data_IF_675862060379
#
_entry.id   IF_675862060379
#
_cell.length_a   1.000
_cell.length_b   1.000
_cell.length_c   1.000
_cell.angle_alpha   90.00
_cell.angle_beta   90.00
_cell.angle_gamma   90.00
#
_symmetry.space_group_name_H-M   'P 1'
#
loop_
_entity.id
_entity.type
_entity.pdbx_description
1 polymer ?
#
# COMPACT_ATOMS: atom_id res chain seq x y z
N UNK A 1 23.92 8.40 34.88
CA UNK A 1 23.19 9.92 34.47
C UNK A 1 22.70 9.93 32.86
N UNK A 2 23.99 10.15 32.00
CA UNK A 2 23.69 10.53 30.77
C UNK A 2 22.87 9.46 29.83
N UNK A 3 22.94 8.35 29.94
CA UNK A 3 22.42 6.87 30.64
C UNK A 3 20.97 6.66 30.12
N UNK A 4 20.54 7.41 30.99
CA UNK A 4 19.05 7.00 31.80
C UNK A 4 18.19 8.65 30.71
N UNK A 5 18.84 9.85 30.54
CA UNK A 5 17.97 10.67 29.90
C UNK A 5 17.94 10.51 28.29
N UNK A 6 19.10 9.91 27.45
CA UNK A 6 19.32 8.87 26.29
C UNK A 6 17.64 8.22 26.19
N UNK A 7 17.48 7.48 27.24
CA UNK A 7 16.25 5.76 26.59
C UNK A 7 15.20 7.02 27.31
N UNK A 8 14.78 7.84 28.10
CA UNK A 8 13.67 8.65 28.41
C UNK A 8 13.35 9.40 26.72
N UNK A 9 14.21 10.32 26.53
CA UNK A 9 14.01 10.82 25.03
C UNK A 9 13.39 9.99 24.18
N UNK A 10 13.91 9.06 23.90
CA UNK A 10 13.89 7.95 22.98
C UNK A 10 12.60 7.13 22.79
N UNK A 11 11.98 6.29 24.58
CA UNK A 11 10.76 6.30 24.88
C UNK A 11 10.02 7.36 24.33
N UNK A 12 9.98 8.81 24.31
CA UNK A 12 9.33 9.86 23.89
C UNK A 12 8.74 10.39 23.20
N UNK A 13 9.89 9.94 21.91
CA UNK A 13 9.84 10.16 20.36
C UNK A 13 9.04 9.21 20.10
N UNK A 14 9.29 8.04 20.56
CA UNK A 14 8.92 6.74 20.05
C UNK A 14 7.31 6.81 19.69
N UNK A 15 6.84 7.36 21.73
CA UNK A 15 5.45 7.61 22.09
C UNK A 15 4.49 8.51 21.19
N UNK A 16 5.28 9.68 20.43
CA UNK A 16 4.71 10.74 19.75
C UNK A 16 4.61 10.00 18.21
N UNK A 17 5.25 9.66 17.67
CA UNK A 17 5.48 8.76 16.41
C UNK A 17 4.93 8.20 16.40
N UNK A 18 4.41 6.97 17.10
CA UNK A 18 3.20 6.19 17.03
C UNK A 18 1.46 7.05 17.34
N UNK A 19 1.35 7.73 17.72
CA UNK A 19 0.55 8.47 18.37
C UNK A 19 0.12 9.13 17.27
N UNK A 20 1.05 10.08 16.43
CA UNK A 20 0.64 10.59 14.84
C UNK A 20 0.55 9.77 13.92
N UNK A 21 1.38 8.85 13.69
CA UNK A 21 0.89 7.61 12.69
C UNK A 21 -0.77 7.11 13.00
N UNK A 22 -1.05 6.87 14.11
CA UNK A 22 -2.36 6.41 13.94
C UNK A 22 -3.47 7.88 13.88
N UNK A 23 -3.39 8.63 13.90
CA UNK A 23 -3.83 9.48 13.44
C UNK A 23 -4.21 10.05 12.21
N UNK A 24 -2.79 9.26 11.61
CA UNK A 24 -2.49 10.15 9.92
C UNK A 24 -3.04 8.63 8.98
N UNK A 25 -3.11 7.18 10.27
CA UNK A 25 -3.35 6.22 9.18
C UNK A 25 -4.58 6.63 7.92
N UNK A 26 -5.52 7.11 8.23
CA UNK A 26 -6.24 6.94 6.73
C UNK A 26 -6.02 7.79 5.52
N UNK A 27 -5.34 8.92 5.92
CA UNK A 27 -4.97 9.57 5.15
C UNK A 27 -3.32 8.63 4.60
N UNK A 28 -2.54 7.93 5.18
CA UNK A 28 -1.59 7.08 4.53
C UNK A 28 -2.15 6.16 3.48
N UNK A 29 -3.20 5.53 3.97
CA UNK A 29 -3.86 4.57 3.12
C UNK A 29 -4.65 5.63 2.07
N UNK A 30 -5.18 6.15 1.79
CA UNK A 30 -5.65 6.87 0.68
C UNK A 30 -4.84 7.33 -0.34
N UNK A 31 -3.51 8.15 0.44
CA UNK A 31 -2.26 8.12 -0.41
C UNK A 31 -1.79 6.93 -1.46
N UNK A 32 -1.62 5.65 -0.90
CA UNK A 32 -1.87 4.59 -0.98
C UNK A 32 -2.44 4.23 -2.28
N UNK A 33 -3.76 4.44 -2.12
CA UNK A 33 -4.70 3.93 -2.93
C UNK A 33 -4.41 5.08 -4.10
N UNK A 34 -4.34 6.31 -3.97
CA UNK A 34 -4.12 7.62 -5.13
C UNK A 34 -2.82 7.32 -6.11
N UNK A 35 -1.81 6.69 -5.26
CA UNK A 35 -0.67 6.28 -6.22
C UNK A 35 -0.87 5.06 -6.93
N UNK A 36 -1.67 4.02 -6.46
CA UNK A 36 -1.63 2.94 -7.48
C UNK A 36 -2.57 2.83 -8.22
N UNK A 37 -3.92 4.08 -8.13
CA UNK A 37 -5.15 4.53 -9.32
C UNK A 37 -3.98 5.40 -10.37
N UNK A 38 -3.23 6.06 -9.82
CA UNK A 38 -2.21 7.47 -10.82
C UNK A 38 -1.07 5.82 -11.70
N UNK A 39 -0.63 5.01 -10.98
CA UNK A 39 0.20 4.52 -11.62
C UNK A 39 -0.33 4.21 -12.92
N UNK A 40 -1.82 3.13 -12.37
CA UNK A 40 -2.37 2.83 -13.51
C UNK A 40 -3.11 3.86 -14.44
N UNK A 41 -3.67 4.42 -14.29
CA UNK A 41 -4.22 5.45 -15.26
C UNK A 41 -3.47 6.16 -15.91
N UNK A 42 -2.00 6.44 -15.78
CA UNK A 42 -1.04 7.49 -16.52
C UNK A 42 0.62 6.39 -16.93
N UNK A 43 0.15 5.14 -17.47
CA UNK A 43 1.27 4.48 -17.44
C UNK A 43 2.32 5.25 -18.65
N UNK A 44 3.36 5.65 -17.82
CA UNK A 44 4.56 5.66 -18.66
C UNK A 44 4.87 4.62 -18.22
N UNK A 45 6.43 4.39 -19.54
CA UNK A 45 7.23 3.58 -18.97
C UNK A 45 7.26 2.47 -17.94
N UNK A 46 6.82 1.29 -18.18
CA UNK A 46 6.53 0.41 -16.82
C UNK A 46 8.09 0.34 -16.34
N UNK A 47 8.25 0.78 -15.06
CA UNK A 47 9.48 0.96 -13.90
C UNK A 47 9.32 -0.07 -13.66
N UNK A 48 9.46 -1.28 -13.25
CA UNK A 48 9.41 -1.70 -12.21
C UNK A 48 10.23 -1.95 -10.68
N UNK A 49 10.87 -0.76 -10.69
CA UNK A 49 11.27 -0.44 -9.59
C UNK A 49 10.23 0.52 -8.65
N UNK A 50 9.30 1.14 -9.75
CA UNK A 50 8.57 2.11 -9.03
C UNK A 50 7.27 1.04 -8.27
N UNK A 51 6.65 0.12 -9.43
CA UNK A 51 6.19 -0.90 -8.46
C UNK A 51 6.39 -1.22 -7.43
N UNK A 52 7.76 -2.00 -7.35
CA UNK A 52 8.50 -2.76 -5.87
C UNK A 52 8.29 -1.42 -5.31
N UNK A 53 8.44 0.15 -5.31
CA UNK A 53 8.79 0.58 -4.36
C UNK A 53 7.66 1.18 -3.86
N UNK A 54 6.77 1.17 -4.35
CA UNK A 54 4.87 1.44 -3.65
C UNK A 54 4.62 0.15 -3.17
N UNK A 55 4.86 -1.04 -3.60
CA UNK A 55 4.92 -2.01 -3.14
C UNK A 55 5.17 -2.17 -1.94
N UNK A 56 6.45 -2.00 -2.07
CA UNK A 56 7.24 -1.90 -0.27
C UNK A 56 6.57 -0.93 0.56
N UNK A 57 6.53 0.39 0.34
CA UNK A 57 5.71 1.66 1.27
C UNK A 57 4.32 0.57 1.66
N UNK A 58 3.80 0.34 0.85
CA UNK A 58 2.44 -0.71 0.98
C UNK A 58 2.56 -1.56 2.35
N UNK A 59 3.55 -3.30 2.00
CA UNK A 59 3.84 -3.64 3.00
C UNK A 59 4.49 -2.89 4.49
N UNK A 60 5.13 -1.86 4.17
CA UNK A 60 5.01 -1.28 5.39
C UNK A 60 4.52 -0.73 6.43
N UNK A 61 3.18 -0.25 5.24
CA UNK A 61 2.28 0.44 5.58
C UNK A 61 1.61 -0.66 6.42
N UNK A 62 1.20 -2.30 6.57
CA UNK A 62 0.41 -2.84 6.49
C UNK A 62 1.24 -3.29 8.22
N UNK A 63 2.88 -3.27 8.20
CA UNK A 63 3.42 -3.86 9.45
C UNK A 63 3.27 -2.58 10.26
N UNK A 64 3.24 -1.51 10.40
CA UNK A 64 3.38 0.04 10.83
C UNK A 64 2.08 -0.05 11.35
N UNK A 65 0.92 0.22 10.48
CA UNK A 65 -0.60 -0.04 11.16
C UNK A 65 -1.16 -1.25 11.66
N UNK A 66 -0.59 -2.37 11.47
CA UNK A 66 -1.20 -3.90 11.62
C UNK A 66 -2.57 -3.68 10.84
N UNK A 67 -2.81 -3.33 9.22
CA UNK A 67 -3.98 -3.22 8.43
C UNK A 67 -4.12 -4.43 8.24
N UNK A 68 -5.86 -4.90 8.70
CA UNK A 68 -6.12 -6.37 8.50
C UNK A 68 -6.13 -6.47 6.83
N UNK A 69 -6.43 -8.03 6.47
CA UNK A 69 -6.47 -8.37 5.33
C UNK A 69 -7.49 -7.92 4.54
N UNK A 70 -8.75 -7.58 4.94
CA UNK A 70 -10.02 -7.37 4.14
C UNK A 70 -9.85 -6.00 3.46
N UNK A 71 -8.30 -4.91 4.35
CA UNK A 71 -8.21 -4.11 3.61
C UNK A 71 -6.92 -4.15 2.28
N UNK A 72 -6.47 -5.37 2.30
CA UNK A 72 -5.40 -5.67 1.13
C UNK A 72 -7.08 -6.26 0.07
N UNK A 73 -7.65 -7.44 0.44
CA UNK A 73 -8.52 -7.53 -0.11
C UNK A 73 -9.53 -6.67 -1.32
N UNK A 74 -10.10 -5.84 -0.51
CA UNK A 74 -10.72 -4.31 -1.13
C UNK A 74 -9.53 -3.45 -2.13
N UNK A 75 -8.63 -3.50 -1.84
CA UNK A 75 -7.62 -2.95 -3.11
C UNK A 75 -7.29 -3.93 -4.05
N UNK A 76 -7.47 -5.91 -3.84
CA UNK A 76 -7.85 -6.31 -5.12
C UNK A 76 -8.80 -6.18 -5.39
N UNK A 77 -10.09 -5.65 -4.71
CA UNK A 77 -11.28 -5.52 -5.71
C UNK A 77 -11.27 -4.52 -6.69
N UNK A 78 -10.45 -3.26 -6.06
CA UNK A 78 -10.04 -2.18 -6.46
C UNK A 78 -9.34 -2.32 -8.05
N UNK A 79 -8.42 -3.15 -7.62
CA UNK A 79 -7.60 -3.14 -8.93
C UNK A 79 -8.34 -3.95 -9.45
N UNK A 80 -9.47 -4.86 -9.88
CA UNK A 80 -10.28 -5.51 -10.42
C UNK A 80 -11.18 -5.15 -11.25
N UNK A 81 -11.30 -3.81 -10.64
CA UNK A 81 -12.88 -2.99 -10.92
C UNK A 81 -12.31 -2.20 -12.11
N UNK A 82 -10.81 -1.71 -11.70
CA UNK A 82 -10.14 -0.42 -12.71
C UNK A 82 -10.00 -1.52 -14.43
N UNK A 83 -8.90 -2.76 -13.69
CA UNK A 83 -8.96 -3.70 -14.97
C UNK A 83 -9.75 -3.61 -15.71
N UNK A 84 -11.10 -4.35 -15.26
CA UNK A 84 -12.39 -3.94 -15.95
C UNK A 84 -12.93 -2.88 -16.75
N UNK A 85 -12.97 -2.39 -15.92
CA UNK A 85 -13.23 -0.49 -16.60
C UNK A 85 -12.51 -0.23 -18.02
N UNK A 86 -11.09 -0.59 -17.44
CA UNK A 86 -10.15 0.08 -18.91
C UNK A 86 -9.90 -1.06 -19.62
N UNK A 87 -10.22 -2.11 -19.70
CA UNK A 87 -10.80 -3.13 -20.96
C UNK A 87 -11.92 -2.97 -21.27
N UNK A 88 -12.66 -2.68 -20.98
CA UNK A 88 -13.90 -2.10 -21.72
C UNK A 88 -13.70 -0.61 -22.52
N UNK A 89 -12.93 0.18 -22.22
CA UNK A 89 -12.89 1.53 -22.86
C UNK A 89 -11.23 1.57 -23.94
N UNK A 90 -10.52 0.48 -23.52
CA UNK A 90 -9.55 0.81 -24.28
C UNK A 90 -8.74 -0.82 -24.43
N UNK A 91 -9.15 -1.88 -24.44
CA UNK A 91 -8.96 -3.57 -24.21
C UNK A 91 -8.03 -3.60 -24.08
N UNK A 92 -7.10 -4.32 -24.26
CA UNK A 92 -5.61 -5.02 -24.00
C UNK A 92 -4.91 -3.70 -24.04
N UNK A 93 -4.35 -2.92 -22.96
CA UNK A 93 -3.64 -1.91 -23.21
C UNK A 93 -2.53 -2.01 -21.85
N UNK A 94 -1.12 -1.11 -21.74
CA UNK A 94 -0.44 -1.63 -20.56
C UNK A 94 -0.93 -0.90 -19.45
N UNK A 95 -2.07 0.05 -19.26
CA UNK A 95 -2.91 0.19 -18.35
C UNK A 95 -3.46 -1.02 -17.57
N UNK A 96 -4.05 -1.58 -18.81
CA UNK A 96 -5.01 -2.71 -18.18
C UNK A 96 -4.06 -4.05 -17.41
N UNK A 97 -2.95 -4.37 -18.45
CA UNK A 97 -2.09 -5.06 -17.61
C UNK A 97 -1.22 -4.55 -16.29
N UNK A 98 -0.96 -3.52 -15.95
CA UNK A 98 -0.42 -3.03 -14.55
C UNK A 98 -1.96 -3.01 -13.83
N UNK A 99 -3.14 -2.70 -13.84
CA UNK A 99 -3.74 -3.23 -13.26
C UNK A 99 -4.08 -4.53 -12.27
N UNK A 100 -3.94 -5.92 -13.67
CA UNK A 100 -3.63 -7.12 -12.99
C UNK A 100 -2.27 -7.50 -12.51
N UNK A 101 -1.27 -6.69 -13.26
CA UNK A 101 -0.03 -6.98 -11.52
C UNK A 101 -0.34 -6.52 -10.31
N UNK A 102 -0.93 -5.20 -10.13
CA UNK A 102 -1.67 -4.77 -8.87
C UNK A 102 -2.53 -5.84 -8.55
N UNK A 103 -3.41 -5.92 -8.84
CA UNK A 103 -4.36 -7.40 -8.66
C UNK A 103 -3.59 -8.63 -8.17
N UNK A 104 -2.57 -9.52 -8.91
CA UNK A 104 -2.03 -10.02 -8.41
C UNK A 104 -0.94 -10.05 -6.93
N UNK A 105 -0.19 -8.54 -6.92
CA UNK A 105 0.12 -8.77 -5.97
C UNK A 105 -0.98 -8.48 -4.88
N UNK A 106 -1.78 -7.80 -4.65
CA UNK A 106 -2.48 -7.81 -3.66
C UNK A 106 -2.93 -9.00 -3.31
N UNK A 107 -3.40 -10.00 -4.08
CA UNK A 107 -4.24 -11.35 -3.80
C UNK A 107 -3.17 -11.81 -3.01
N UNK A 108 -1.70 -12.07 -3.18
CA UNK A 108 -0.85 -12.64 -2.94
C UNK A 108 -0.66 -11.89 -1.44
N UNK A 109 -0.13 -10.27 -1.35
CA UNK A 109 -0.03 -10.23 0.02
C UNK A 109 -1.33 -10.42 0.75
N UNK A 110 -2.60 -10.25 0.46
CA UNK A 110 -3.45 -10.88 1.12
C UNK A 110 -3.90 -11.99 1.28
N UNK A 111 -3.47 -13.40 0.98
CA UNK A 111 -3.31 -14.41 1.25
C UNK A 111 -2.44 -15.13 2.66
N UNK A 112 -1.22 -13.95 2.22
CA UNK A 112 -0.24 -14.09 3.23
C UNK A 112 -0.43 -13.83 4.76
N UNK A 113 -1.17 -12.46 4.70
CA UNK A 113 -1.84 -11.77 5.82
C UNK A 113 -2.65 -12.76 6.24
N UNK A 114 -4.41 -13.35 5.62
CA UNK A 114 -4.88 -14.31 6.35
C UNK A 114 -3.99 -15.28 6.85
N UNK A 115 -3.33 -15.85 6.45
CA UNK A 115 -2.41 -16.67 7.05
C UNK A 115 -1.84 -16.64 8.11
N UNK A 116 -1.80 -15.62 8.66
CA UNK A 116 -0.93 -14.67 9.85
C UNK A 116 -1.85 -14.13 10.71
N UNK A 117 -3.03 -14.05 10.49
CA UNK A 117 -4.32 -13.20 11.33
C UNK A 117 -4.67 -14.42 12.28
#
# INVERSE_FOLDING_TARGET
MKHLAKKTYFIKTKNIMTVLLRDYRQVVLTLIVLLIAADVIFPKESSDIRIFGILGIYIAGILIYKLNSNYTFFMGLLSLFLMYILFLITGTSSSTEKAAVWLFFFFGIGMIQRLKE
#
